data_IF_135908640955
#
_entry.id   IF_135908640955
#
_cell.length_a   1.000
_cell.length_b   1.000
_cell.length_c   1.000
_cell.angle_alpha   90.00
_cell.angle_beta   90.00
_cell.angle_gamma   90.00
#
_symmetry.space_group_name_H-M   'P 1'
#
loop_
_entity.id
_entity.type
_entity.pdbx_description
1 polymer ?
#
# COMPACT_ATOMS: atom_id res chain seq x y z
N UNK A 1 3.79 15.77 -14.64
CA UNK A 1 4.79 14.60 -14.78
C UNK A 1 5.52 13.56 -13.47
N UNK A 2 5.39 14.73 -12.51
CA UNK A 2 5.88 13.56 -11.27
C UNK A 2 4.85 12.84 -10.81
N UNK A 3 3.35 13.01 -10.90
CA UNK A 3 2.11 12.42 -9.97
C UNK A 3 2.35 11.01 -11.36
N UNK A 4 2.17 11.43 -12.19
CA UNK A 4 2.29 10.26 -13.73
C UNK A 4 3.68 8.85 -13.53
N UNK A 5 4.60 9.52 -13.06
CA UNK A 5 5.89 8.72 -12.51
C UNK A 5 5.39 7.64 -10.90
N UNK A 6 4.81 8.64 -10.12
CA UNK A 6 4.32 7.99 -9.01
C UNK A 6 3.54 6.69 -9.30
N UNK A 7 2.63 7.21 -10.18
CA UNK A 7 1.27 6.29 -10.56
C UNK A 7 1.85 5.30 -11.15
N UNK A 8 2.70 4.98 -12.78
CA UNK A 8 3.56 4.14 -12.71
C UNK A 8 4.38 3.32 -12.20
N UNK A 9 5.28 3.40 -11.50
CA UNK A 9 5.96 2.95 -10.02
C UNK A 9 4.88 2.11 -9.36
N UNK A 10 4.03 2.55 -8.85
CA UNK A 10 3.13 1.64 -7.96
C UNK A 10 2.28 0.87 -8.84
N UNK A 11 2.03 0.98 -10.03
CA UNK A 11 1.15 0.04 -10.66
C UNK A 11 1.99 -0.75 -11.62
N UNK A 12 3.34 -0.79 -11.32
CA UNK A 12 4.37 -1.95 -11.41
C UNK A 12 4.02 -2.81 -10.72
N UNK A 13 4.21 -2.13 -8.89
CA UNK A 13 4.33 -2.78 -7.70
C UNK A 13 3.24 -3.85 -7.63
N UNK A 14 2.33 -2.95 -7.79
CA UNK A 14 0.58 -3.75 -7.58
C UNK A 14 0.66 -4.61 -8.55
N UNK A 15 1.21 -4.63 -9.88
CA UNK A 15 0.84 -5.48 -10.71
C UNK A 15 1.43 -6.77 -9.83
N UNK A 16 2.97 -7.04 -9.35
CA UNK A 16 3.78 -7.99 -9.38
C UNK A 16 3.06 -8.66 -8.02
N UNK A 17 2.48 -7.68 -6.89
CA UNK A 17 2.05 -8.13 -5.37
C UNK A 17 0.05 -9.17 -6.06
N UNK A 18 -0.04 -8.18 -7.20
CA UNK A 18 -1.41 -9.76 -7.81
C UNK A 18 -1.27 -10.36 -8.27
N UNK A 19 0.15 -10.80 -9.15
CA UNK A 19 0.86 -11.84 -9.80
C UNK A 19 1.13 -12.68 -8.55
N UNK A 20 2.10 -12.23 -7.50
CA UNK A 20 2.47 -12.97 -6.25
C UNK A 20 1.18 -13.66 -5.75
N UNK A 21 0.13 -12.98 -5.28
CA UNK A 21 -0.94 -13.35 -4.74
C UNK A 21 -1.58 -14.54 -5.56
N UNK A 22 -2.07 -14.42 -6.92
CA UNK A 22 -2.26 -15.35 -7.83
C UNK A 22 -1.30 -16.70 -7.39
N UNK A 23 0.04 -16.49 -7.66
CA UNK A 23 1.24 -17.72 -7.33
C UNK A 23 1.06 -18.26 -6.45
N UNK A 24 0.63 -17.43 -4.92
CA UNK A 24 0.48 -18.28 -3.95
C UNK A 24 -0.59 -19.32 -3.14
N UNK A 25 -1.52 -19.27 -4.75
CA UNK A 25 -2.58 -20.07 -4.22
C UNK A 25 -2.24 -21.55 -4.68
N UNK A 26 -1.97 -22.84 -3.58
CA UNK A 26 -1.82 -23.88 -3.96
C UNK A 26 -3.02 -24.53 -5.20
N UNK A 27 -2.01 -24.94 -6.40
CA UNK A 27 -2.84 -25.77 -7.59
C UNK A 27 -3.93 -26.95 -7.15
N UNK A 28 -3.52 -27.53 -5.78
CA UNK A 28 -4.57 -28.77 -5.60
C UNK A 28 -5.77 -27.56 -5.05
N UNK A 29 -6.16 -26.33 -4.88
CA UNK A 29 -7.58 -25.73 -4.91
C UNK A 29 -8.37 -25.78 -5.97
N UNK A 30 -7.57 -25.76 -7.02
CA UNK A 30 -7.77 -25.61 -8.57
C UNK A 30 -7.97 -27.62 -8.81
N UNK A 31 -7.30 -28.19 -8.49
CA UNK A 31 -7.61 -29.81 -8.52
C UNK A 31 -9.05 -30.06 -7.98
N UNK A 32 -9.47 -29.52 -6.53
CA UNK A 32 -10.15 -30.01 -5.79
C UNK A 32 -11.94 -29.59 -6.22
N UNK A 33 -11.57 -28.08 -6.72
CA UNK A 33 -12.70 -27.62 -7.53
C UNK A 33 -13.20 -28.40 -8.81
N UNK A 34 -12.43 -28.57 -9.39
CA UNK A 34 -12.57 -29.57 -10.51
C UNK A 34 -12.91 -30.58 -10.20
N UNK A 35 -12.67 -31.44 -9.20
CA UNK A 35 -13.27 -32.63 -8.61
C UNK A 35 -14.80 -32.19 -8.07
N UNK A 36 -15.25 -31.16 -7.65
CA UNK A 36 -16.68 -31.00 -6.79
C UNK A 36 -17.67 -30.51 -7.72
N UNK A 37 -17.02 -30.71 -9.22
CA UNK A 37 -17.47 -30.29 -10.52
C UNK A 37 -18.12 -28.44 -10.50
N UNK A 38 -17.03 -27.95 -10.06
CA UNK A 38 -17.04 -26.32 -10.08
C UNK A 38 -16.55 -26.20 -11.90
N UNK A 39 -17.44 -24.94 -12.58
CA UNK A 39 -16.57 -24.59 -13.82
C UNK A 39 -15.56 -23.29 -12.94
N UNK A 40 -14.76 -22.98 -14.40
CA UNK A 40 -13.92 -22.22 -14.21
C UNK A 40 -13.66 -21.42 -13.60
N UNK A 41 -15.07 -20.29 -13.86
CA UNK A 41 -15.79 -19.38 -13.61
C UNK A 41 -15.74 -19.02 -12.11
N UNK A 42 -16.47 -20.37 -11.70
CA UNK A 42 -16.96 -20.45 -10.01
C UNK A 42 -15.54 -20.84 -9.56
N UNK A 43 -15.22 -21.21 -9.68
CA UNK A 43 -13.72 -21.58 -8.98
C UNK A 43 -13.06 -20.42 -8.82
N UNK A 44 -12.57 -19.51 -9.90
CA UNK A 44 -12.02 -18.32 -9.86
C UNK A 44 -12.64 -17.02 -9.16
N UNK A 45 -13.99 -16.96 -9.24
CA UNK A 45 -14.72 -16.34 -8.12
C UNK A 45 -14.92 -16.61 -6.88
N UNK A 46 -15.21 -17.81 -6.35
CA UNK A 46 -15.69 -18.38 -5.10
C UNK A 46 -14.67 -19.00 -3.98
N UNK A 47 -13.41 -19.26 -4.90
CA UNK A 47 -11.91 -20.09 -4.02
C UNK A 47 -10.88 -18.96 -4.42
N UNK A 48 -10.52 -18.61 -5.93
CA UNK A 48 -8.90 -17.84 -5.98
C UNK A 48 -9.66 -16.46 -5.29
N UNK A 49 -10.32 -15.73 -6.11
CA UNK A 49 -10.66 -14.57 -5.91
C UNK A 49 -10.18 -14.03 -4.37
N UNK A 50 -11.40 -14.44 -3.50
CA UNK A 50 -11.32 -14.03 -2.14
C UNK A 50 -9.87 -14.21 -1.55
N UNK A 51 -9.37 -15.80 -1.95
CA UNK A 51 -8.48 -16.20 -0.92
C UNK A 51 -7.28 -15.21 -0.94
N UNK A 52 -6.86 -14.93 -2.67
CA UNK A 52 -5.95 -13.82 -3.27
C UNK A 52 -6.27 -12.26 -2.58
N UNK A 53 -6.81 -12.10 -2.68
CA UNK A 53 -7.41 -10.72 -1.97
C UNK A 53 -6.81 -10.97 -0.50
N UNK A 54 -7.62 -11.71 0.34
CA UNK A 54 -6.90 -11.53 1.76
C UNK A 54 -5.68 -11.85 1.52
N UNK A 55 -4.97 -12.43 0.42
CA UNK A 55 -3.18 -12.69 1.21
C UNK A 55 -2.38 -11.10 0.43
N UNK A 56 -3.08 -10.71 -0.57
CA UNK A 56 -2.49 -9.71 -0.82
C UNK A 56 -3.27 -7.72 0.03
N UNK A 57 -3.93 -8.48 0.73
CA UNK A 57 -4.06 -7.11 1.53
C UNK A 57 -3.32 -6.85 1.90
N UNK A 58 -2.29 -7.03 3.04
CA UNK A 58 -1.01 -6.87 3.54
C UNK A 58 0.10 -6.21 3.03
N UNK A 59 0.40 -6.61 1.94
CA UNK A 59 1.50 -6.25 0.77
C UNK A 59 0.80 -4.83 0.05
N UNK A 60 -0.37 -4.95 -0.38
CA UNK A 60 -0.90 -3.72 -0.62
C UNK A 60 -1.20 -2.37 -0.08
N UNK A 61 -1.56 -2.96 1.61
CA UNK A 61 -1.39 -1.48 2.30
C UNK A 61 -0.27 -0.88 2.88
N UNK A 62 1.25 -2.48 2.49
CA UNK A 62 2.42 -1.77 2.74
C UNK A 62 2.81 -0.93 1.73
N UNK A 63 2.31 -1.15 0.64
CA UNK A 63 2.94 -0.26 -1.32
C UNK A 63 1.67 0.68 -0.64
N UNK A 64 0.72 0.88 -0.16
CA UNK A 64 -0.08 2.38 0.09
C UNK A 64 1.22 3.04 1.10
N UNK A 65 1.79 2.80 2.15
CA UNK A 65 2.14 3.58 2.97
C UNK A 65 3.34 3.47 2.35
N UNK A 66 4.04 3.14 1.71
CA UNK A 66 5.30 3.25 0.84
C UNK A 66 5.07 4.78 -0.39
N UNK A 67 3.74 4.39 -0.88
CA UNK A 67 3.21 5.61 -1.88
C UNK A 67 3.35 6.73 -0.87
N UNK A 68 2.74 6.73 0.13
CA UNK A 68 2.26 7.96 1.09
C UNK A 68 3.66 8.36 1.42
N UNK A 69 4.83 7.79 1.68
CA UNK A 69 6.47 7.88 1.86
C UNK A 69 6.75 8.64 0.43
N UNK A 70 7.04 7.93 -0.42
CA UNK A 70 7.53 8.30 -1.71
C UNK A 70 6.89 10.31 -2.52
N UNK A 71 5.71 9.97 -1.77
CA UNK A 71 4.86 11.25 -2.03
C UNK A 71 5.69 12.39 -1.23
N UNK A 72 5.62 11.70 0.19
CA UNK A 72 6.51 13.21 0.88
C UNK A 72 7.97 13.29 0.66
N UNK A 73 8.73 12.30 0.12
CA UNK A 73 10.04 12.89 -0.96
C UNK A 73 9.92 13.94 -1.98
N UNK A 74 8.68 13.85 -2.25
CA UNK A 74 8.44 14.49 -3.12
C UNK A 74 8.99 15.88 -3.05
N UNK A 75 8.79 16.74 -2.13
CA UNK A 75 9.81 17.83 -1.51
C UNK A 75 11.32 18.06 -2.60
N UNK A 76 12.09 17.05 -3.10
CA UNK A 76 13.09 16.86 -4.21
C UNK A 76 12.77 17.68 -5.56
N UNK A 77 11.53 17.73 -5.50
CA UNK A 77 11.38 17.76 -6.86
C UNK A 77 9.95 19.14 -6.96
N UNK A 78 10.14 19.76 -6.38
CA UNK A 78 9.51 21.01 -6.26
C UNK A 78 7.67 20.88 -6.21
N UNK A 79 6.74 20.33 -6.00
CA UNK A 79 5.65 19.86 -5.50
C UNK A 79 5.57 21.02 -3.76
N UNK A 80 4.71 21.87 -4.26
CA UNK A 80 3.56 22.70 -3.10
C UNK A 80 3.10 21.79 -2.21
N UNK A 81 3.37 20.97 -1.58
CA UNK A 81 2.28 20.01 -0.22
C UNK A 81 3.15 20.52 0.70
N UNK A 82 2.38 19.80 2.53
CA UNK A 82 3.14 20.15 3.19
C UNK A 82 4.52 20.53 3.75
N UNK A 83 5.68 20.31 3.24
CA UNK A 83 6.76 20.35 3.25
C UNK A 83 7.51 21.71 2.23
N UNK A 84 6.31 21.81 1.00
CA UNK A 84 6.92 23.16 0.65
C UNK A 84 6.43 24.80 1.02
N UNK A 85 5.63 24.68 1.77
CA UNK A 85 5.11 25.24 2.83
C UNK A 85 6.11 25.29 3.97
N UNK A 86 6.85 23.79 4.53
CA UNK A 86 7.53 23.97 5.35
C UNK A 86 9.02 24.71 5.05
N UNK A 87 9.45 24.10 3.50
CA UNK A 87 10.76 24.50 3.33
C UNK A 87 10.49 26.43 2.71
N UNK A 88 8.76 27.32 2.39
CA UNK A 88 8.90 28.26 2.38
C UNK A 88 9.23 29.03 3.57
N UNK A 89 9.08 28.41 4.93
CA UNK A 89 8.76 28.78 5.93
C UNK A 89 10.47 28.95 6.46
N UNK A 90 11.48 27.76 6.23
CA UNK A 90 12.64 27.48 6.02
C UNK A 90 13.80 28.61 5.96
N UNK A 91 13.57 29.26 4.54
CA UNK A 91 13.93 30.52 3.39
C UNK A 91 13.95 31.53 4.20
N UNK A 92 12.45 31.38 5.63
CA UNK A 92 12.43 33.17 6.52
C UNK A 92 13.09 32.85 7.44
N UNK A 93 13.38 31.64 8.03
CA UNK A 93 14.08 31.15 9.43
C UNK A 93 15.66 30.62 9.50
N UNK A 94 16.06 30.13 8.61
CA UNK A 94 17.52 29.31 8.26
C UNK A 94 17.85 28.54 9.79
N UNK A 95 16.63 27.74 10.60
CA UNK A 95 16.52 26.85 11.08
C UNK A 95 16.24 25.83 10.72
N UNK A 96 17.36 25.35 9.67
CA UNK A 96 16.84 24.18 9.14
C UNK A 96 16.59 22.55 9.89
N UNK A 97 17.60 22.77 11.42
CA UNK A 97 17.87 21.34 11.93
C UNK A 97 16.05 21.15 12.66
N UNK A 98 15.93 22.11 12.95
CA UNK A 98 14.64 22.11 14.19
C UNK A 98 13.51 21.55 13.49
N UNK A 99 13.34 21.90 12.32
CA UNK A 99 11.95 21.98 10.62
C UNK A 99 12.40 20.80 10.37
N UNK A 100 13.43 19.75 10.16
CA UNK A 100 13.47 18.66 9.64
C UNK A 100 12.79 17.44 10.53
N UNK A 101 13.30 17.85 12.07
CA UNK A 101 13.04 17.19 13.03
C UNK A 101 11.42 16.73 13.20
N UNK A 102 10.63 18.06 13.39
CA UNK A 102 9.55 18.34 13.69
C UNK A 102 9.05 17.76 12.46
N UNK A 103 9.14 18.14 11.35
CA UNK A 103 8.78 17.42 9.69
C UNK A 103 9.14 15.80 10.14
N UNK A 104 10.14 15.16 10.36
CA UNK A 104 10.47 13.52 10.39
C UNK A 104 9.51 13.01 11.95
N UNK A 105 9.17 14.13 12.58
CA UNK A 105 8.23 13.59 13.86
C UNK A 105 6.65 13.42 13.20
N UNK A 106 6.24 13.85 12.82
CA UNK A 106 5.17 14.26 11.99
C UNK A 106 4.63 13.23 10.89
N UNK A 107 5.95 12.60 9.90
CA UNK A 107 5.17 11.50 8.93
C UNK A 107 5.40 10.63 9.76
N UNK A 108 6.65 10.30 10.88
CA UNK A 108 6.58 9.27 11.33
C UNK A 108 5.12 8.91 12.55
N UNK A 109 4.22 9.88 12.77
CA UNK A 109 3.01 10.05 13.30
C UNK A 109 1.82 9.43 12.61
N UNK A 110 1.66 9.68 11.43
CA UNK A 110 0.79 9.35 10.13
C UNK A 110 0.98 8.26 9.51
N UNK A 111 2.40 7.92 9.29
CA UNK A 111 2.50 6.62 8.88
C UNK A 111 2.13 5.52 10.14
N UNK A 112 2.07 5.49 11.24
CA UNK A 112 2.09 4.53 12.63
C UNK A 112 0.46 5.25 12.54
N UNK A 113 -0.39 5.54 12.28
CA UNK A 113 -1.89 6.20 12.10
C UNK A 113 -1.89 5.56 11.26
N UNK A 114 -1.53 5.16 10.08
CA UNK A 114 -2.40 4.87 8.88
C UNK A 114 -2.20 3.36 8.91
N UNK A 115 -0.54 3.25 9.44
CA UNK A 115 -0.30 1.29 9.22
C UNK A 115 -1.79 0.67 10.60
N UNK A 116 -1.83 1.62 11.54
CA UNK A 116 -2.80 0.86 12.87
C UNK A 116 -4.21 0.97 12.29
N UNK A 117 -4.81 2.16 11.49
CA UNK A 117 -6.10 2.25 11.02
C UNK A 117 -6.31 1.17 9.99
N UNK A 118 -5.05 1.05 9.14
CA UNK A 118 -5.44 0.05 7.98
C UNK A 118 -4.80 -1.65 8.96
N UNK A 119 -4.62 -1.70 9.49
CA UNK A 119 -4.49 -2.87 10.75
C UNK A 119 -5.55 -3.26 11.61
N UNK A 120 -6.67 -2.51 11.75
CA UNK A 120 -7.42 -2.18 12.62
C UNK A 120 -8.73 -2.91 11.38
N UNK A 121 -8.94 -2.15 10.31
CA UNK A 121 -9.30 -2.34 9.30
C UNK A 121 -9.42 -3.87 8.39
N UNK A 122 -8.19 -4.64 8.34
CA UNK A 122 -7.52 -5.89 8.17
C UNK A 122 -8.03 -6.73 9.23
N UNK A 123 -8.13 -6.63 10.35
CA UNK A 123 -8.37 -7.45 11.66
C UNK A 123 -10.32 -7.38 11.58
N UNK A 124 -10.55 -6.26 11.12
CA UNK A 124 -12.32 -6.44 10.97
C UNK A 124 -12.82 -7.14 9.78
N UNK A 125 -12.12 -7.34 8.35
CA UNK A 125 -12.87 -7.40 7.56
C UNK A 125 -12.35 -9.43 7.53
N UNK A 126 -11.11 -9.86 8.04
CA UNK A 126 -10.60 -11.07 7.90
C UNK A 126 -10.23 -11.88 9.50
N UNK A 127 -11.43 -11.19 9.99
CA UNK A 127 -11.90 -11.71 11.17
C UNK A 127 -12.00 -12.87 11.76
N UNK A 128 -11.97 -14.25 11.01
CA UNK A 128 -12.12 -15.65 10.85
C UNK A 128 -11.68 -16.55 11.07
N UNK A 129 -10.17 -16.40 10.69
CA UNK A 129 -9.07 -18.00 10.53
C UNK A 129 -7.58 -16.85 10.32
N UNK A 130 -7.25 -17.03 12.24
CA UNK A 130 -5.56 -16.94 12.45
C UNK A 130 -5.62 -18.10 13.00
#
# INVERSE_FOLDING_TARGET
AVLSALVFINAGYLTETFRGGFQSIPSTQYSASKSLGMTSIQTYRYIILPQMLRRIYHPMTNQFVWSILMSSLGILVGMSELSGTTQRLQSLSFRTLEFFIVAAVMYFVITKLVLFGSSLLARRLFKGEI
#
